data_IF_782000614565
#
_entry.id   IF_782000614565
#
_cell.length_a   1.000
_cell.length_b   1.000
_cell.length_c   1.000
_cell.angle_alpha   90.00
_cell.angle_beta   90.00
_cell.angle_gamma   90.00
#
_symmetry.space_group_name_H-M   'P 1'
#
loop_
_entity.id
_entity.type
_entity.pdbx_description
1 polymer ?
#
# COMPACT_ATOMS: atom_id res chain seq x y z
N UNK A 1 16.26 -2.70 -8.20
CA UNK A 1 16.26 -3.89 -7.46
C UNK A 1 15.28 -3.41 -6.77
N UNK A 2 15.60 -2.37 -5.52
CA UNK A 2 14.45 -2.78 -4.01
C UNK A 2 13.22 -2.66 -4.26
N UNK A 3 12.70 -2.31 -5.67
CA UNK A 3 11.22 -2.54 -5.80
C UNK A 3 10.48 -4.02 -6.50
N UNK A 4 11.53 -4.77 -6.33
CA UNK A 4 10.84 -6.20 -7.24
C UNK A 4 9.99 -7.03 -6.27
N UNK A 5 10.83 -7.46 -5.34
CA UNK A 5 9.99 -8.11 -4.46
C UNK A 5 8.96 -7.46 -3.88
N UNK A 6 8.92 -5.94 -3.43
CA UNK A 6 7.66 -5.53 -2.99
C UNK A 6 6.57 -5.54 -4.05
N UNK A 7 7.02 -5.42 -5.49
CA UNK A 7 6.25 -5.28 -6.63
C UNK A 7 5.28 -6.66 -6.60
N UNK A 8 6.46 -7.69 -6.77
CA UNK A 8 5.71 -9.50 -7.03
C UNK A 8 4.74 -9.56 -5.34
N UNK A 9 5.19 -8.75 -4.51
CA UNK A 9 4.26 -9.27 -3.35
C UNK A 9 3.10 -8.37 -3.14
N UNK A 10 2.84 -7.06 -4.14
CA UNK A 10 2.01 -6.23 -4.35
C UNK A 10 0.94 -6.71 -5.60
N UNK A 11 1.07 -7.51 -6.69
CA UNK A 11 1.12 -7.82 -7.55
C UNK A 11 -0.48 -9.39 -6.93
N UNK A 12 0.90 -9.74 -6.32
CA UNK A 12 0.15 -11.41 -5.75
C UNK A 12 -1.39 -10.72 -4.81
N UNK A 13 -1.12 -10.08 -3.86
CA UNK A 13 -1.94 -9.33 -2.98
C UNK A 13 -3.44 -8.33 -2.99
N UNK A 14 -2.74 -7.79 -4.52
CA UNK A 14 -4.49 -7.14 -5.72
C UNK A 14 -5.03 -8.30 -6.30
N UNK A 15 -4.35 -10.03 -6.44
CA UNK A 15 -5.16 -10.76 -7.17
C UNK A 15 -5.98 -11.42 -6.18
N UNK A 16 -4.87 -12.02 -5.33
CA UNK A 16 -5.78 -12.41 -3.59
C UNK A 16 -7.09 -12.55 -3.95
N UNK A 17 -7.24 -11.10 -3.62
CA UNK A 17 -8.11 -10.08 -3.39
C UNK A 17 -8.90 -9.71 -4.09
N UNK A 18 -8.88 -9.56 -5.55
CA UNK A 18 -9.77 -9.93 -6.57
C UNK A 18 -10.43 -11.29 -6.87
N UNK A 19 -9.77 -12.26 -6.47
CA UNK A 19 -10.54 -13.53 -6.18
C UNK A 19 -11.57 -13.57 -5.57
N UNK A 20 -11.17 -13.09 -4.33
CA UNK A 20 -11.69 -13.21 -3.22
C UNK A 20 -13.45 -12.14 -3.29
N UNK A 21 -13.21 -11.71 -3.97
CA UNK A 21 -14.06 -10.51 -4.72
C UNK A 21 -15.00 -11.09 -5.28
N UNK A 22 -14.78 -11.50 -6.58
CA UNK A 22 -15.57 -12.42 -7.58
C UNK A 22 -15.98 -13.94 -7.04
N UNK A 23 -15.54 -14.44 -6.11
CA UNK A 23 -15.95 -15.27 -5.61
C UNK A 23 -17.39 -15.01 -4.70
N UNK A 24 -16.99 -14.13 -4.00
CA UNK A 24 -18.51 -13.73 -3.21
C UNK A 24 -19.45 -12.79 -3.74
N UNK A 25 -19.15 -12.21 -5.51
CA UNK A 25 -19.55 -11.79 -6.40
C UNK A 25 -20.75 -12.75 -7.19
N UNK A 26 -20.16 -13.78 -7.15
CA UNK A 26 -20.59 -15.15 -7.90
C UNK A 26 -20.40 -15.07 -9.53
N UNK A 27 -18.91 -14.21 -9.83
CA UNK A 27 -18.22 -14.16 -10.75
C UNK A 27 -17.15 -14.61 -10.98
N UNK A 28 -16.82 -15.11 -12.42
CA UNK A 28 -15.16 -15.45 -12.47
C UNK A 28 -14.13 -14.09 -13.13
N UNK A 29 -13.13 -14.12 -12.21
CA UNK A 29 -12.19 -13.03 -12.47
C UNK A 29 -11.47 -13.34 -13.94
N UNK A 30 -11.08 -12.57 -14.99
CA UNK A 30 -11.01 -12.32 -16.03
C UNK A 30 -9.09 -11.98 -16.14
N UNK A 31 -8.93 -11.46 -17.38
CA UNK A 31 -7.76 -10.94 -17.18
C UNK A 31 -7.35 -9.35 -17.12
N UNK A 32 -6.01 -9.23 -16.47
CA UNK A 32 -5.98 -7.95 -15.98
C UNK A 32 -6.49 -6.60 -17.13
N UNK A 33 -7.31 -5.69 -17.35
CA UNK A 33 -7.31 -4.79 -17.98
C UNK A 33 -6.86 -3.32 -17.88
N UNK A 34 -6.40 -3.06 -16.61
CA UNK A 34 -5.85 -2.16 -16.13
C UNK A 34 -4.54 -2.20 -15.05
N UNK A 35 -3.30 -1.71 -15.62
CA UNK A 35 -2.82 -1.86 -13.84
C UNK A 35 -1.68 -0.50 -14.04
N UNK A 36 -2.02 0.12 -12.97
CA UNK A 36 -1.61 1.27 -12.46
C UNK A 36 -0.47 1.32 -11.02
N UNK A 37 0.51 1.69 -11.16
CA UNK A 37 1.90 1.61 -10.23
C UNK A 37 2.14 3.03 -9.54
N UNK A 38 1.05 2.99 -8.43
CA UNK A 38 1.76 4.56 -7.86
C UNK A 38 2.96 4.52 -6.39
N UNK A 39 3.96 4.69 -6.82
CA UNK A 39 4.88 4.94 -5.95
C UNK A 39 4.57 6.05 -4.95
N UNK A 40 3.84 5.98 -3.94
CA UNK A 40 3.95 6.75 -3.07
C UNK A 40 5.05 6.81 -2.23
N UNK A 41 6.09 7.78 -1.96
CA UNK A 41 6.37 8.30 -1.31
C UNK A 41 6.14 9.90 -0.44
N UNK A 42 5.44 9.15 0.43
CA UNK A 42 4.67 10.22 1.50
C UNK A 42 6.09 10.58 2.41
N UNK A 43 6.36 11.71 2.68
CA UNK A 43 7.15 12.25 3.21
C UNK A 43 6.27 12.52 4.56
N UNK A 44 7.04 12.50 5.74
CA UNK A 44 6.04 12.84 6.95
C UNK A 44 5.71 14.47 6.51
N UNK A 45 4.51 14.35 7.12
CA UNK A 45 4.04 15.95 6.73
C UNK A 45 4.28 16.65 8.29
N UNK A 46 5.60 17.05 8.81
CA UNK A 46 5.64 17.78 9.58
C UNK A 46 5.32 19.25 9.29
N UNK A 47 3.94 19.09 10.30
CA UNK A 47 2.77 20.22 10.62
C UNK A 47 4.15 20.90 11.87
N UNK A 48 4.42 22.05 11.31
CA UNK A 48 4.86 23.13 12.32
C UNK A 48 3.70 23.42 13.09
N UNK A 49 3.25 23.00 14.36
CA UNK A 49 2.08 23.39 15.26
C UNK A 49 2.71 24.87 15.56
N UNK A 50 2.48 25.93 15.42
CA UNK A 50 2.66 26.68 16.35
C UNK A 50 2.08 26.25 17.69
N UNK A 51 2.71 26.81 18.98
CA UNK A 51 3.15 26.35 20.43
C UNK A 51 2.10 26.86 20.65
N UNK A 52 0.86 25.95 20.41
CA UNK A 52 -0.33 26.19 21.90
C UNK A 52 -0.87 24.99 22.28
N UNK A 53 -0.32 24.53 23.40
CA UNK A 53 -0.89 23.38 24.34
C UNK A 53 -0.57 22.16 23.94
N UNK A 54 0.65 21.67 23.41
CA UNK A 54 0.89 20.23 23.43
C UNK A 54 0.66 19.85 24.67
N UNK A 55 -0.22 18.81 25.01
CA UNK A 55 -0.10 17.89 25.97
C UNK A 55 0.42 16.69 24.80
N UNK A 56 1.52 16.16 25.73
CA UNK A 56 2.68 15.07 25.16
C UNK A 56 1.50 13.89 24.84
N UNK A 57 1.24 13.96 23.46
CA UNK A 57 0.83 12.92 23.05
C UNK A 57 1.95 11.70 22.62
N UNK A 58 1.92 10.56 23.34
CA UNK A 58 3.38 9.84 23.16
C UNK A 58 3.72 9.80 21.67
N UNK A 59 4.73 10.20 21.24
CA UNK A 59 5.74 9.73 20.15
C UNK A 59 4.81 8.27 19.33
N UNK A 60 4.57 8.18 18.71
CA UNK A 60 4.63 6.67 17.83
C UNK A 60 5.76 6.25 17.46
N UNK A 61 5.75 5.12 18.90
CA UNK A 61 6.90 3.87 18.47
C UNK A 61 7.31 3.86 17.33
N UNK A 62 8.09 4.47 16.55
CA UNK A 62 8.68 4.32 15.01
C UNK A 62 9.52 2.40 15.15
N UNK A 63 8.65 1.72 14.32
CA UNK A 63 8.91 0.28 14.79
C UNK A 63 10.34 0.24 14.14
N UNK A 64 11.05 0.94 13.25
CA UNK A 64 11.83 0.80 12.35
C UNK A 64 13.54 1.39 13.40
N UNK A 65 14.23 -0.03 13.27
CA UNK A 65 15.84 0.37 13.65
C UNK A 65 16.14 1.02 12.60
N UNK A 66 17.48 2.33 13.41
CA UNK A 66 18.35 2.86 12.66
C UNK A 66 19.02 2.14 11.49
N UNK A 67 19.00 2.09 10.36
CA UNK A 67 19.65 1.59 9.14
C UNK A 67 18.34 0.33 8.74
N UNK A 68 17.17 0.50 8.91
CA UNK A 68 16.40 -0.37 8.16
C UNK A 68 15.43 0.73 7.06
N UNK A 69 15.35 0.50 6.23
CA UNK A 69 14.97 0.60 5.01
C UNK A 69 13.29 -0.13 4.20
N UNK A 70 11.95 0.27 5.10
CA UNK A 70 10.75 0.01 4.89
C UNK A 70 10.14 0.56 3.30
N UNK A 71 10.05 -0.26 2.56
CA UNK A 71 9.28 0.52 1.22
C UNK A 71 8.04 -0.39 1.27
N UNK A 72 7.24 0.94 1.06
CA UNK A 72 6.22 0.23 0.70
C UNK A 72 5.42 0.76 -0.68
N UNK A 73 4.60 -0.13 -1.59
CA UNK A 73 4.70 0.39 -2.99
C UNK A 73 3.08 -0.57 -2.97
N UNK A 74 2.27 0.37 -3.81
CA UNK A 74 1.01 0.39 -3.52
C UNK A 74 0.70 0.00 -5.17
N UNK A 75 -0.22 -0.97 -5.83
CA UNK A 75 -0.70 -1.50 -6.99
C UNK A 75 -1.76 -0.97 -7.01
N UNK A 76 -2.86 -0.13 -8.19
CA UNK A 76 -3.88 -0.82 -8.43
C UNK A 76 -4.06 -1.58 -9.56
N UNK A 77 -4.92 -2.46 -9.54
CA UNK A 77 -5.13 -3.57 -10.86
C UNK A 77 -6.43 -3.60 -11.07
N UNK A 78 -7.30 -3.58 -12.32
CA UNK A 78 -8.73 -3.63 -12.94
C UNK A 78 -8.87 -5.03 -13.55
N UNK A 79 -9.65 -6.15 -13.09
CA UNK A 79 -9.67 -7.05 -14.12
C UNK A 79 -10.80 -6.95 -14.63
N UNK A 80 -11.10 -8.05 -16.10
CA UNK A 80 -12.58 -7.88 -16.09
C UNK A 80 -12.79 -9.21 -15.23
N UNK A 81 -14.51 -9.49 -15.46
CA UNK A 81 -15.43 -10.13 -15.13
C UNK A 81 -15.21 -11.30 -16.14
N UNK A 82 -15.97 -12.58 -15.96
CA UNK A 82 -16.29 -13.25 -17.25
C UNK A 82 -17.16 -14.44 -16.38
#
# INVERSE_FOLDING_TARGET
>A
PYYEEARAKAVKDAKDKALQLADLADVKLGKPTYISEGVTYLPPVVRGLPEAEAVPMPAPETPIIPGELKITLTIQIAYAII
#
